data_IF_536655497531
#
_entry.id   IF_536655497531
#
_cell.length_a   1.000
_cell.length_b   1.000
_cell.length_c   1.000
_cell.angle_alpha   90.00
_cell.angle_beta   90.00
_cell.angle_gamma   90.00
#
_symmetry.space_group_name_H-M   'P 1'
#
loop_
_entity.id
_entity.type
_entity.pdbx_description
1 polymer ?
#
# COMPACT_ATOMS: atom_id res chain seq x y z
N UNK A 1 -6.89 6.75 20.44
CA UNK A 1 -7.00 6.19 18.90
C UNK A 1 -6.17 7.34 17.84
N UNK A 2 -5.43 6.91 17.06
CA UNK A 2 -4.77 7.28 16.64
C UNK A 2 -5.84 8.30 15.87
N UNK A 3 -5.22 9.67 15.12
CA UNK A 3 -5.85 10.97 14.34
C UNK A 3 -6.19 9.85 12.95
N UNK A 4 -5.62 9.33 12.54
CA UNK A 4 -5.53 8.83 10.90
C UNK A 4 -5.04 9.45 10.00
N UNK A 5 -4.75 8.80 8.78
CA UNK A 5 -4.16 9.38 7.80
C UNK A 5 -4.58 11.09 6.86
N UNK A 6 -5.54 10.28 6.94
CA UNK A 6 -6.87 11.20 6.70
C UNK A 6 -6.86 13.33 6.97
N UNK A 7 -6.83 12.56 8.49
CA UNK A 7 -7.03 13.83 9.51
C UNK A 7 -5.60 14.63 9.83
N UNK A 8 -4.21 13.52 10.02
CA UNK A 8 -3.49 14.60 9.98
C UNK A 8 -2.58 15.16 9.03
N UNK A 9 -3.14 14.53 7.55
CA UNK A 9 -2.24 14.84 5.74
C UNK A 9 -3.73 15.28 5.22
N UNK A 10 -5.00 16.21 5.60
CA UNK A 10 -6.32 16.87 4.79
C UNK A 10 -5.00 17.28 3.95
N UNK A 11 -4.22 18.54 3.98
CA UNK A 11 -3.72 19.85 2.46
C UNK A 11 -3.20 18.58 1.86
N UNK A 12 -2.38 17.84 2.33
CA UNK A 12 -1.50 16.96 1.19
C UNK A 12 -2.39 15.78 0.69
N UNK A 13 -3.72 15.23 1.05
CA UNK A 13 -4.84 14.03 0.43
C UNK A 13 -5.58 14.85 -0.75
N UNK A 14 -6.17 14.22 -1.42
CA UNK A 14 -7.09 14.73 -2.35
C UNK A 14 -8.85 14.98 -1.40
N UNK A 15 -8.67 15.15 -0.24
CA UNK A 15 -10.00 15.87 0.79
C UNK A 15 -10.85 16.44 0.29
N UNK A 16 -11.79 17.01 -0.32
CA UNK A 16 -12.83 17.54 -0.47
C UNK A 16 -13.63 17.76 1.36
N UNK A 17 -14.80 18.57 1.13
CA UNK A 17 -15.90 18.65 2.24
C UNK A 17 -16.64 17.56 2.23
N UNK A 18 -16.91 16.88 1.13
CA UNK A 18 -17.52 15.69 0.85
C UNK A 18 -16.96 14.17 1.11
N UNK A 19 -15.82 14.72 1.20
CA UNK A 19 -15.07 13.24 1.76
C UNK A 19 -15.38 12.58 2.66
N UNK A 20 -15.48 12.02 3.31
CA UNK A 20 -15.90 10.72 4.59
C UNK A 20 -14.92 11.03 5.39
N UNK A 21 -14.51 11.23 6.73
CA UNK A 21 -13.29 11.46 7.43
C UNK A 21 -13.31 9.96 8.20
N UNK A 22 -12.96 9.17 7.69
CA UNK A 22 -12.82 7.24 8.19
C UNK A 22 -11.87 7.22 8.43
N UNK A 23 -11.65 6.60 9.53
CA UNK A 23 -10.57 5.97 10.16
C UNK A 23 -10.65 4.64 10.34
N UNK A 24 -9.53 3.81 10.55
CA UNK A 24 -9.45 2.59 11.54
C UNK A 24 -7.93 2.91 12.47
N UNK A 25 -7.38 3.92 12.87
CA UNK A 25 -6.29 4.59 13.22
C UNK A 25 -5.44 4.03 12.81
N UNK A 26 -4.70 3.94 11.51
CA UNK A 26 -3.88 3.88 10.63
C UNK A 26 -3.19 4.79 10.50
N UNK A 27 -1.63 4.51 10.43
CA UNK A 27 -0.52 6.03 9.88
C UNK A 27 -0.42 6.05 11.42
N UNK A 28 0.69 6.78 11.79
CA UNK A 28 1.22 7.30 13.56
C UNK A 28 2.00 6.04 14.15
N UNK A 29 3.13 5.05 13.01
CA UNK A 29 3.06 4.06 13.60
C UNK A 29 4.45 4.37 13.94
N UNK A 30 5.40 3.49 14.61
CA UNK A 30 6.57 3.56 15.09
C UNK A 30 7.76 3.56 14.65
N UNK A 31 8.56 5.16 14.97
CA UNK A 31 9.65 4.69 13.69
C UNK A 31 11.10 4.82 15.43
N UNK A 32 11.58 3.30 15.14
CA UNK A 32 12.16 2.63 16.37
C UNK A 32 13.52 2.38 16.08
N UNK A 33 14.44 3.67 16.65
CA UNK A 33 15.62 3.38 16.54
C UNK A 33 16.66 2.11 17.01
N UNK A 34 17.12 1.23 16.04
CA UNK A 34 18.10 0.54 16.30
C UNK A 34 19.35 0.51 17.21
N UNK A 35 19.14 0.14 18.40
CA UNK A 35 20.56 -0.30 19.54
C UNK A 35 21.73 -0.60 19.26
N UNK A 36 21.21 -2.35 18.13
CA UNK A 36 22.41 -2.73 18.03
C UNK A 36 23.24 -2.74 16.49
N UNK A 37 21.84 -3.10 15.26
CA UNK A 37 22.48 -3.20 14.36
C UNK A 37 22.86 -2.01 13.62
N UNK A 38 22.50 -1.00 14.17
CA UNK A 38 23.08 0.53 14.08
C UNK A 38 24.58 0.68 13.71
N UNK A 39 25.31 -0.03 15.20
CA UNK A 39 26.46 -0.15 15.64
C UNK A 39 27.00 -0.87 14.92
N UNK A 40 26.54 -2.12 14.47
CA UNK A 40 27.05 -3.41 13.64
C UNK A 40 27.51 -2.81 12.19
N UNK A 41 26.61 -1.88 11.97
CA UNK A 41 26.91 -1.96 10.41
C UNK A 41 27.36 -0.43 10.52
N UNK A 42 27.94 0.09 11.56
CA UNK A 42 28.17 1.79 11.41
C UNK A 42 27.33 2.69 10.80
N UNK A 43 26.04 2.46 11.09
CA UNK A 43 25.14 3.48 11.42
C UNK A 43 24.32 3.36 12.47
N UNK A 44 25.08 4.59 12.87
CA UNK A 44 24.33 4.71 14.52
C UNK A 44 22.75 5.43 13.96
N UNK A 45 22.45 6.06 13.32
CA UNK A 45 21.31 6.50 13.05
C UNK A 45 20.52 5.90 12.15
N UNK A 46 20.41 4.45 12.37
CA UNK A 46 19.40 3.51 11.62
C UNK A 46 17.77 3.41 12.38
N UNK A 47 16.83 3.42 11.93
CA UNK A 47 15.89 3.36 12.25
C UNK A 47 14.57 2.25 11.96
N UNK A 48 13.69 2.45 12.01
CA UNK A 48 12.77 0.83 11.85
C UNK A 48 11.34 1.51 11.41
N UNK A 49 10.62 1.96 10.66
CA UNK A 49 9.39 2.36 10.40
C UNK A 49 8.66 1.34 10.65
N UNK A 50 7.58 1.02 11.51
CA UNK A 50 6.72 -0.17 11.89
C UNK A 50 5.64 -0.43 11.16
N UNK A 51 5.45 -0.39 10.10
CA UNK A 51 4.32 -0.31 9.16
C UNK A 51 3.38 -1.66 9.87
N UNK A 52 3.83 -2.84 10.12
CA UNK A 52 3.21 -4.28 10.53
C UNK A 52 2.36 -3.39 12.00
N UNK A 53 2.30 -2.46 12.74
CA UNK A 53 1.45 -2.03 13.21
C UNK A 53 0.05 -1.27 13.37
N UNK A 54 0.08 -1.47 11.97
CA UNK A 54 -0.96 -0.88 11.37
C UNK A 54 -2.31 -1.60 11.50
N UNK A 55 -3.90 -1.27 11.68
CA UNK A 55 -5.08 -1.76 11.74
C UNK A 55 -5.10 -3.44 11.29
N UNK A 56 -4.86 -3.45 9.79
CA UNK A 56 -4.61 -4.69 9.35
C UNK A 56 -3.44 -5.28 9.15
N UNK A 57 -2.15 -4.80 10.00
CA UNK A 57 -0.65 -5.19 9.76
C UNK A 57 0.19 -4.92 8.51
N UNK A 58 -0.49 -3.79 7.93
CA UNK A 58 0.25 -3.29 6.72
C UNK A 58 0.53 -1.88 6.42
N UNK A 59 1.16 -1.23 5.85
CA UNK A 59 1.14 -0.08 5.32
C UNK A 59 -0.13 -0.10 4.38
N UNK A 60 -0.71 -1.39 4.00
CA UNK A 60 -1.99 -0.85 2.60
C UNK A 60 -3.01 -0.02 3.32
N UNK A 61 -2.87 -0.05 4.27
CA UNK A 61 -3.83 1.08 5.66
C UNK A 61 -3.87 1.95 4.82
N UNK A 62 -2.93 2.88 4.77
CA UNK A 62 -2.66 3.96 4.61
C UNK A 62 -3.08 4.54 3.26
N UNK A 63 -2.99 3.52 2.22
CA UNK A 63 -3.28 3.89 0.81
C UNK A 63 -4.94 3.33 0.86
N UNK A 64 -5.41 2.51 1.73
CA UNK A 64 -6.68 1.96 1.72
C UNK A 64 -7.88 2.80 2.28
N UNK A 65 -7.81 3.35 3.27
CA UNK A 65 -8.67 4.46 3.92
C UNK A 65 -8.38 5.59 3.31
N UNK A 66 -7.99 5.88 2.27
CA UNK A 66 -8.20 6.94 0.87
C UNK A 66 -8.75 6.56 0.10
N UNK A 67 -8.53 5.54 -0.53
CA UNK A 67 -9.81 4.50 -1.44
C UNK A 67 -10.84 4.92 -1.05
N UNK A 68 -10.59 3.81 0.27
CA UNK A 68 -12.47 4.11 0.75
C UNK A 68 -12.98 5.15 0.69
N UNK A 69 -12.46 6.34 1.67
CA UNK A 69 -13.06 7.61 1.55
C UNK A 69 -13.61 8.21 0.25
N UNK A 70 -12.77 7.96 -1.04
CA UNK A 70 -12.58 8.71 -2.00
C UNK A 70 -13.89 7.48 -2.62
N UNK A 71 -14.08 6.53 -2.66
CA UNK A 71 -15.29 5.41 -3.27
C UNK A 71 -16.31 5.56 -2.86
N UNK A 72 -16.69 6.36 -0.97
CA UNK A 72 -17.81 6.20 -0.64
C UNK A 72 -18.21 7.84 -1.07
N UNK A 73 -17.37 8.95 -1.60
CA UNK A 73 -17.76 10.33 -2.08
C UNK A 73 -18.13 10.23 -3.00
N UNK A 74 -17.57 9.11 -3.93
CA UNK A 74 -17.76 9.07 -5.29
C UNK A 74 -19.44 7.72 -5.21
N UNK A 75 -20.05 7.53 -4.58
CA UNK A 75 -21.44 6.84 -4.49
C UNK A 75 -20.88 5.69 -4.78
N UNK A 76 -20.00 5.08 -4.34
CA UNK A 76 -19.92 3.32 -4.81
C UNK A 76 -20.88 2.20 -3.69
N UNK A 77 -20.83 1.35 -4.76
CA UNK A 77 -21.88 0.52 -4.06
C UNK A 77 -20.84 -0.88 -3.76
N UNK A 78 -19.76 -0.69 -3.89
CA UNK A 78 -18.94 -2.36 -3.19
C UNK A 78 -17.23 -1.37 -3.85
N UNK A 79 -16.70 -2.07 -3.32
CA UNK A 79 -15.11 -2.45 -3.59
C UNK A 79 -14.61 -3.89 -4.04
N UNK A 80 -14.18 -3.82 -4.89
CA UNK A 80 -12.89 -4.41 -5.84
C UNK A 80 -11.48 -4.80 -5.73
N UNK A 81 -10.86 -6.19 -5.63
CA UNK A 81 -9.93 -5.93 -5.78
C UNK A 81 -8.91 -7.27 -6.28
N UNK A 82 -7.73 -6.95 -7.03
CA UNK A 82 -7.65 -8.61 -7.40
C UNK A 82 -6.13 -9.28 -6.04
N UNK A 83 -6.48 -9.29 -5.23
CA UNK A 83 -5.05 -9.63 -4.19
C UNK A 83 -5.17 -10.71 -3.46
N UNK A 84 -4.83 -12.01 -3.07
CA UNK A 84 -4.70 -13.25 -1.95
C UNK A 84 -4.01 -12.60 -0.99
N UNK A 85 -3.34 -11.25 -0.65
CA UNK A 85 -2.56 -11.01 0.45
C UNK A 85 -3.24 -9.81 1.57
N UNK A 86 -2.18 -8.87 1.63
CA UNK A 86 -2.07 -7.73 2.68
C UNK A 86 -3.29 -6.42 1.69
N UNK A 87 -3.43 -6.20 0.45
CA UNK A 87 -4.10 -5.22 -0.17
C UNK A 87 -5.91 -5.87 0.48
N UNK A 88 -6.12 -7.42 0.12
CA UNK A 88 -7.36 -7.81 0.50
C UNK A 88 -7.50 -7.86 1.75
N UNK A 89 -6.98 -8.01 2.68
CA UNK A 89 -7.43 -7.81 4.31
C UNK A 89 -7.60 -6.24 4.40
N UNK A 90 -6.61 -5.60 4.21
CA UNK A 90 -6.86 -4.11 4.34
C UNK A 90 -8.18 -3.50 3.62
N UNK A 91 -8.61 -4.36 2.26
CA UNK A 91 -9.75 -3.54 1.54
C UNK A 91 -10.94 -4.51 2.18
N UNK A 92 -10.76 -5.52 2.90
CA UNK A 92 -11.68 -6.15 3.58
C UNK A 92 -12.24 -5.01 4.68
N UNK A 93 -10.83 -5.06 5.79
CA UNK A 93 -11.24 -4.40 6.68
C UNK A 93 -12.10 -2.91 7.13
N UNK A 94 -11.33 -2.72 5.78
CA UNK A 94 -12.04 -0.71 5.58
C UNK A 94 -13.58 -1.41 5.01
N UNK A 95 -13.47 -1.86 4.14
CA UNK A 95 -14.78 -2.26 3.77
C UNK A 95 -15.98 -2.60 4.85
N UNK A 96 -15.95 -3.70 5.80
CA UNK A 96 -16.75 -3.80 6.73
C UNK A 96 -17.14 -2.63 7.75
N UNK A 97 -15.49 -1.65 7.85
CA UNK A 97 -15.46 -0.65 8.80
C UNK A 97 -17.03 0.15 7.78
N UNK A 98 -16.70 0.34 6.82
CA UNK A 98 -17.97 1.17 5.92
C UNK A 98 -18.96 1.07 5.73
N UNK A 99 -19.37 -0.07 5.79
CA UNK A 99 -20.65 -0.97 5.21
C UNK A 99 -20.93 -0.67 3.79
N UNK A 100 -19.14 -1.50 3.41
CA UNK A 100 -18.90 -1.01 1.99
C UNK A 100 -19.10 -2.68 0.96
N UNK A 101 -19.70 -3.66 0.49
CA UNK A 101 -19.02 -4.77 0.00
C UNK A 101 -18.04 -4.75 -0.66
N UNK A 102 -17.08 -5.61 -0.36
CA UNK A 102 -15.87 -5.86 -0.50
C UNK A 102 -15.57 -7.21 -1.22
N UNK A 103 -15.25 -6.90 -2.83
CA UNK A 103 -15.46 -8.50 -3.60
C UNK A 103 -13.54 -8.78 -3.77
N UNK A 104 -12.99 -10.29 -3.75
CA UNK A 104 -12.02 -9.86 -3.48
C UNK A 104 -11.79 -11.13 -4.72
N UNK A 105 -11.03 -11.00 -5.79
CA UNK A 105 -10.93 -11.92 -7.03
C UNK A 105 -9.84 -12.24 -7.05
N UNK A 106 -9.48 -13.72 -7.29
CA UNK A 106 -8.92 -14.53 -6.86
C UNK A 106 -8.25 -15.72 -7.91
N UNK A 107 -7.57 -16.37 -8.67
CA UNK A 107 -7.69 -17.67 -9.57
C UNK A 107 -7.77 -18.56 -8.56
N UNK A 108 -8.64 -19.51 -8.89
CA UNK A 108 -8.69 -21.14 -8.58
C UNK A 108 -7.06 -21.61 -8.52
N UNK A 109 -7.42 -22.29 -7.43
CA UNK A 109 -6.16 -23.09 -6.90
C UNK A 109 -4.48 -22.53 -6.82
N UNK A 110 -4.45 -21.02 -6.48
CA UNK A 110 -3.07 -20.50 -6.51
C UNK A 110 -3.32 -20.24 -5.15
N UNK A 111 -4.22 -20.40 -3.83
CA UNK A 111 -4.22 -19.60 -2.97
C UNK A 111 -4.15 -20.37 -1.57
N UNK A 112 -3.46 -20.53 -1.08
CA UNK A 112 -3.32 -21.26 0.47
C UNK A 112 -4.70 -19.88 1.03
N UNK A 113 -5.51 -20.61 1.87
CA UNK A 113 -6.18 -20.16 2.83
C UNK A 113 -6.12 -19.55 3.71
N UNK A 114 -4.91 -19.44 4.19
CA UNK A 114 -4.16 -19.06 5.79
C UNK A 114 -4.11 -17.02 5.38
N UNK A 115 -3.89 -17.37 3.70
CA UNK A 115 -3.81 -16.10 2.92
C UNK A 115 -4.99 -14.77 2.98
N UNK A 116 -6.24 -16.03 3.00
CA UNK A 116 -6.85 -15.27 2.98
C UNK A 116 -8.02 -15.05 4.22
N UNK A 117 -7.75 -16.15 5.35
CA UNK A 117 -8.63 -15.94 6.70
C UNK A 117 -8.96 -14.66 7.11
N UNK A 118 -7.87 -13.80 6.91
CA UNK A 118 -8.02 -12.18 7.54
C UNK A 118 -9.03 -11.17 6.93
N UNK A 119 -9.15 -11.38 5.05
CA UNK A 119 -10.13 -11.09 4.48
C UNK A 119 -11.53 -11.43 4.65
N UNK A 120 -11.55 -13.03 4.79
CA UNK A 120 -13.01 -13.68 5.05
C UNK A 120 -13.64 -13.27 6.31
N UNK A 121 -12.85 -13.11 7.44
CA UNK A 121 -12.85 -13.03 8.93
C UNK A 121 -13.68 -11.19 8.86
N UNK A 122 -12.78 -10.84 8.09
CA UNK A 122 -13.46 -9.35 7.92
C UNK A 122 -15.24 -9.45 6.91
N UNK A 123 -15.52 -10.55 6.32
CA UNK A 123 -16.73 -10.88 5.84
C UNK A 123 -16.17 -10.39 3.69
N UNK A 124 -15.17 -10.18 3.84
CA UNK A 124 -15.14 -10.04 2.07
C UNK A 124 -15.74 -11.23 1.16
N UNK A 125 -16.18 -10.88 0.26
CA UNK A 125 -17.13 -11.98 -0.74
C UNK A 125 -15.56 -12.41 -1.63
N UNK A 126 -15.15 -14.04 -1.31
CA UNK A 126 -14.30 -14.39 -2.50
C UNK A 126 -14.93 -15.03 -3.91
N UNK A 127 -14.26 -14.51 -4.61
CA UNK A 127 -14.77 -14.75 -6.27
C UNK A 127 -13.53 -15.80 -6.64
N UNK A 128 -13.43 -16.59 -6.80
CA UNK A 128 -12.60 -17.71 -7.58
C UNK A 128 -12.68 -17.53 -8.87
N UNK A 129 -12.18 -17.28 -9.50
CA UNK A 129 -12.18 -17.50 -11.51
C UNK A 129 -11.36 -18.76 -12.02
N UNK A 130 -11.89 -19.12 -12.68
CA UNK A 130 -11.03 -20.22 -13.43
C UNK A 130 -10.38 -19.28 -14.99
N UNK A 131 -9.14 -19.36 -14.88
CA UNK A 131 -8.05 -18.11 -15.25
C UNK A 131 -6.99 -18.06 -13.99
N UNK A 132 -6.04 -17.33 -14.76
CA UNK A 132 -4.80 -16.87 -14.08
C UNK A 132 -5.04 -15.33 -13.22
N UNK A 133 -4.10 -14.34 -12.83
CA UNK A 133 -4.21 -12.82 -12.18
C UNK A 133 -4.56 -12.34 -13.38
N UNK A 134 -3.98 -12.18 -14.80
CA UNK A 134 -4.29 -11.15 -15.69
C UNK A 134 -5.76 -11.46 -16.16
N UNK A 135 -5.92 -12.44 -16.20
CA UNK A 135 -7.58 -12.38 -16.75
C UNK A 135 -8.31 -11.78 -15.19
N UNK A 136 -8.11 -12.42 -13.83
CA UNK A 136 -8.88 -11.48 -12.95
C UNK A 136 -8.61 -10.17 -13.07
N UNK A 137 -7.49 -9.66 -13.34
CA UNK A 137 -6.77 -8.09 -13.08
C UNK A 137 -8.47 -7.47 -14.38
N UNK A 138 -8.38 -8.17 -15.35
CA UNK A 138 -9.13 -7.57 -16.70
C UNK A 138 -10.03 -7.68 -16.62
N UNK A 139 -10.90 -8.62 -16.00
CA UNK A 139 -12.53 -8.98 -15.80
C UNK A 139 -12.72 -7.69 -14.79
N UNK A 140 -11.93 -7.12 -13.40
CA UNK A 140 -12.03 -6.19 -12.32
C UNK A 140 -12.14 -5.09 -12.83
N UNK A 141 -11.01 -4.77 -13.76
CA UNK A 141 -11.17 -3.64 -14.43
C UNK A 141 -12.01 -2.93 -15.51
N UNK A 142 -12.98 -4.19 -16.43
CA UNK A 142 -13.67 -3.93 -17.08
C UNK A 142 -15.22 -3.98 -16.17
N UNK A 143 -15.40 -4.90 -15.23
CA UNK A 143 -16.46 -4.46 -14.36
C UNK A 143 -16.56 -3.32 -13.51
N UNK A 144 -15.59 -2.91 -13.19
CA UNK A 144 -15.65 -1.46 -12.42
C UNK A 144 -15.92 -0.17 -13.47
N UNK A 145 -15.14 -0.46 -14.42
CA UNK A 145 -15.56 0.60 -15.47
C UNK A 145 -17.50 0.72 -15.98
N UNK A 146 -18.11 -0.33 -15.44
CA UNK A 146 -19.01 -0.04 -15.70
C UNK A 146 -20.35 -0.07 -15.09
N UNK A 147 -19.72 -0.71 -13.45
CA UNK A 147 -20.59 -0.59 -12.32
C UNK A 147 -20.04 0.27 -11.25
N UNK A 148 -20.91 0.86 -10.43
CA UNK A 148 -20.63 1.92 -9.36
C UNK A 148 -19.72 0.98 -8.68
N UNK A 149 -18.56 0.24 -8.78
CA UNK A 149 -17.81 -0.80 -8.30
C UNK A 149 -16.35 -0.57 -8.00
N UNK A 150 -15.45 0.50 -6.80
CA UNK A 150 -14.18 1.01 -7.21
C UNK A 150 -13.37 -0.30 -7.42
N UNK A 151 -12.57 -0.21 -8.03
CA UNK A 151 -11.15 -0.74 -7.99
C UNK A 151 -10.13 -0.44 -6.83
N UNK A 152 -9.42 -0.89 -6.05
CA UNK A 152 -8.66 -0.59 -4.57
C UNK A 152 -7.60 -1.09 -4.55
N UNK A 153 -6.87 -2.34 -6.20
CA UNK A 153 -5.71 -2.08 -6.44
C UNK A 153 -4.31 -1.31 -6.46
N UNK A 154 -3.25 -1.54 -6.70
CA UNK A 154 -2.22 -0.40 -6.96
C UNK A 154 -2.32 0.39 -7.78
N UNK A 155 -3.17 0.43 -8.71
CA UNK A 155 -3.27 0.96 -9.63
C UNK A 155 -4.08 2.20 -9.95
N UNK A 156 -5.21 2.05 -8.57
CA UNK A 156 -5.73 2.97 -7.80
C UNK A 156 -4.96 4.35 -7.33
N UNK A 157 -4.84 5.72 -8.35
CA UNK A 157 -4.06 6.63 -7.65
C UNK A 157 -4.02 7.18 -5.65
N UNK A 158 -5.30 6.67 -5.35
CA UNK A 158 -5.20 7.37 -4.42
C UNK A 158 -5.02 6.60 -3.29
N UNK A 159 -4.53 5.09 -3.60
CA UNK A 159 -3.46 3.89 -2.88
C UNK A 159 -2.03 4.79 -2.52
N UNK A 160 -1.67 5.60 -3.56
CA UNK A 160 -0.48 5.99 -3.35
C UNK A 160 -0.52 7.32 -2.65
N UNK A 161 -1.32 8.26 -2.95
CA UNK A 161 -1.85 9.17 -2.02
C UNK A 161 -1.59 8.96 -0.72
N UNK A 162 -2.47 8.43 -0.45
CA UNK A 162 -2.28 7.42 1.03
C UNK A 162 -1.11 7.11 1.62
N UNK A 163 -0.46 6.16 1.04
CA UNK A 163 0.97 5.31 1.22
C UNK A 163 2.00 6.78 1.67
N UNK A 164 2.03 7.78 0.62
CA UNK A 164 2.89 8.57 0.40
C UNK A 164 2.79 9.27 1.85
N UNK A 165 1.85 9.36 2.96
CA UNK A 165 1.86 10.07 4.42
C UNK A 165 3.17 9.14 5.31
N UNK A 166 3.61 7.86 4.60
CA UNK A 166 4.56 7.52 5.14
C UNK A 166 5.70 7.97 5.59
N UNK A 167 5.97 8.53 4.56
CA UNK A 167 7.21 9.88 4.18
C UNK A 167 7.48 10.78 5.41
N UNK A 168 6.06 11.36 5.56
CA UNK A 168 5.83 12.51 6.30
C UNK A 168 5.69 12.14 7.28
N UNK A 169 5.52 11.24 7.95
CA UNK A 169 5.59 10.75 9.46
C UNK A 169 7.22 10.90 9.92
N UNK A 170 8.32 10.76 8.36
CA UNK A 170 9.46 10.10 9.03
C UNK A 170 10.25 11.12 9.30
N UNK A 171 9.99 11.92 8.14
CA UNK A 171 10.12 13.75 8.24
C UNK A 171 9.40 14.81 9.51
N UNK A 172 8.58 13.94 9.82
CA UNK A 172 7.65 14.93 11.38
C UNK A 172 8.71 14.48 12.73
N UNK A 173 8.63 13.10 12.63
CA UNK A 173 9.82 12.48 13.68
C UNK A 173 11.40 12.25 13.78
N UNK A 174 11.94 12.72 12.36
CA UNK A 174 13.47 13.02 12.67
C UNK A 174 13.77 14.64 12.40
N UNK A 175 12.80 15.46 12.13
CA UNK A 175 12.75 17.06 12.27
C UNK A 175 13.30 17.51 10.83
N UNK A 176 13.73 16.12 9.45
CA UNK A 176 14.23 16.30 8.17
C UNK A 176 13.89 14.95 7.66
N UNK A 177 14.40 14.77 6.50
CA UNK A 177 14.61 13.67 5.59
C UNK A 177 15.65 13.07 6.07
N UNK A 178 15.56 11.69 5.80
CA UNK A 178 16.72 10.57 6.38
C UNK A 178 17.51 10.88 5.17
N UNK A 179 19.30 10.28 5.18
CA UNK A 179 20.24 10.60 4.11
C UNK A 179 19.50 9.19 2.99
N UNK A 180 19.06 8.35 3.02
CA UNK A 180 18.34 7.02 2.66
C UNK A 180 17.33 6.65 3.46
N UNK A 181 16.38 6.00 2.34
CA UNK A 181 15.41 4.87 2.86
C UNK A 181 15.40 3.65 2.03
N UNK A 182 15.33 2.65 2.94
CA UNK A 182 15.19 1.03 2.06
C UNK A 182 14.20 0.74 2.56
N UNK A 183 13.56 0.07 0.89
CA UNK A 183 12.38 -0.23 1.22
C UNK A 183 12.27 -1.80 0.27
N UNK A 184 11.33 -2.20 0.99
CA UNK A 184 10.79 -3.97 -0.18
C UNK A 184 10.34 -3.01 -1.56
N UNK A 185 10.86 -3.81 -2.61
CA UNK A 185 10.31 -3.79 -3.95
C UNK A 185 9.54 -4.69 -4.58
N UNK A 186 7.94 -5.10 -4.57
CA UNK A 186 7.41 -5.63 -5.24
C UNK A 186 6.66 -5.08 -6.50
N UNK A 187 5.14 -4.34 -6.26
CA UNK A 187 4.66 -3.78 -7.37
C UNK A 187 4.71 -2.19 -7.65
N UNK A 188 6.01 -1.96 -7.05
CA UNK A 188 6.89 -0.81 -7.15
C UNK A 188 5.94 0.37 -6.30
N UNK A 189 4.25 0.56 -6.26
CA UNK A 189 3.54 1.46 -5.28
C UNK A 189 4.30 1.84 -4.52
N UNK A 190 4.79 1.66 -3.40
CA UNK A 190 5.40 2.15 -2.30
C UNK A 190 6.76 3.23 -1.97
N UNK A 191 7.70 2.51 -3.10
CA UNK A 191 8.92 3.31 -3.43
C UNK A 191 8.17 4.40 -3.50
N UNK A 192 7.30 4.24 -5.08
CA UNK A 192 6.89 5.74 -5.56
C UNK A 192 5.97 6.40 -4.83
N UNK A 193 5.31 6.11 -3.87
CA UNK A 193 4.80 6.53 -2.73
C UNK A 193 5.70 7.56 -1.79
N UNK A 194 6.13 6.87 -1.33
CA UNK A 194 7.64 7.25 -0.54
C UNK A 194 8.35 8.71 -0.78
N UNK A 195 8.96 8.37 -2.51
CA UNK A 195 9.97 8.72 -3.12
C UNK A 195 8.63 10.55 -3.44
N UNK A 196 7.66 10.28 -4.00
CA UNK A 196 6.51 11.45 -4.32
C UNK A 196 6.62 12.25 -2.75
N UNK A 197 6.49 11.54 -1.72
CA UNK A 197 5.66 12.04 0.05
C UNK A 197 7.16 12.52 0.05
N UNK A 198 8.05 12.38 -0.35
CA UNK A 198 9.56 13.28 0.28
C UNK A 198 9.56 14.53 -0.43
N UNK A 199 9.55 14.45 -1.70
CA UNK A 199 9.56 15.10 -3.00
C UNK A 199 8.13 16.56 -2.20
N UNK A 200 7.05 16.45 -2.08
CA UNK A 200 6.07 17.37 -1.45
C UNK A 200 6.55 17.92 -0.15
N UNK A 201 6.86 17.24 0.85
CA UNK A 201 7.43 18.12 1.65
C UNK A 201 8.82 18.63 1.90
N UNK A 202 9.43 18.22 0.95
CA UNK A 202 10.60 18.85 0.81
C UNK A 202 10.28 20.38 -0.12
N UNK A 203 9.22 20.23 -1.19
CA UNK A 203 9.12 21.61 -1.90
C UNK A 203 7.57 22.51 -0.82
N UNK A 204 7.12 21.84 0.26
CA UNK A 204 6.41 22.69 1.19
C UNK A 204 7.53 23.17 2.54
N UNK A 205 8.64 22.63 2.33
CA UNK A 205 10.06 23.13 2.90
C UNK A 205 9.82 22.30 4.11
N UNK A 206 9.25 21.40 4.52
CA UNK A 206 9.02 20.35 5.81
C UNK A 206 10.59 19.98 6.33
N UNK A 207 11.29 19.99 4.58
CA UNK A 207 12.86 18.86 5.05
C UNK A 207 13.73 19.69 4.24
N UNK A 208 14.51 19.98 4.38
CA UNK A 208 16.35 20.51 3.48
C UNK A 208 16.43 19.73 2.56
N UNK A 209 16.03 18.47 2.53
CA UNK A 209 17.04 17.40 1.73
C UNK A 209 16.16 16.44 1.64
N UNK A 210 16.09 15.47 0.47
CA UNK A 210 15.72 14.22 -0.18
C UNK A 210 16.38 13.58 0.30
N UNK A 211 15.56 12.02 0.18
CA UNK A 211 16.50 10.81 0.64
C UNK A 211 17.09 10.11 -0.71
N UNK A 212 18.15 9.24 -0.75
CA UNK A 212 18.26 8.12 -1.56
C UNK A 212 17.65 7.13 -1.08
N UNK A 213 16.47 7.10 -2.06
CA UNK A 213 15.69 5.68 -2.40
C UNK A 213 16.41 4.63 -2.95
N UNK A 214 16.48 3.51 -1.86
CA UNK A 214 17.14 2.11 -2.11
C UNK A 214 16.07 1.21 -2.21
N UNK A 215 15.48 0.81 -3.20
CA UNK A 215 14.81 -0.16 -3.61
C UNK A 215 15.18 -1.66 -3.58
N UNK A 216 14.61 -2.83 -3.07
CA UNK A 216 15.22 -3.69 -2.75
C UNK A 216 13.94 -5.00 -3.55
N UNK A 217 14.80 -5.95 -4.39
CA UNK A 217 13.53 -7.46 -4.90
C UNK A 217 14.48 -8.43 -4.07
N UNK A 218 13.60 -9.79 -4.44
CA UNK A 218 14.28 -10.72 -4.30
C UNK A 218 14.82 -11.32 -5.21
N UNK A 219 16.01 -12.08 -5.51
CA UNK A 219 16.56 -12.21 -6.23
C UNK A 219 15.94 -12.85 -7.32
N UNK A 220 14.96 -14.05 -7.34
CA UNK A 220 14.15 -14.87 -8.18
C UNK A 220 12.45 -13.84 -8.65
N UNK A 221 12.76 -12.52 -8.06
CA UNK A 221 11.30 -12.26 -8.50
C UNK A 221 11.73 -10.33 -8.49
N UNK A 222 12.70 -9.22 -9.51
CA UNK A 222 13.67 -8.63 -9.29
C UNK A 222 13.76 -8.55 -11.31
N UNK A 223 12.41 -8.20 -11.37
CA UNK A 223 12.38 -7.58 -12.92
C UNK A 223 12.42 -5.98 -12.95
N UNK A 224 12.72 -5.70 -11.73
CA UNK A 224 13.20 -4.30 -12.06
C UNK A 224 14.92 -4.24 -12.36
N UNK A 225 15.72 -4.44 -11.62
CA UNK A 225 17.07 -4.67 -11.58
C UNK A 225 17.54 -5.34 -12.91
N UNK A 226 16.33 -6.51 -13.22
CA UNK A 226 16.95 -7.07 -14.49
C UNK A 226 16.72 -5.79 -15.71
N UNK A 227 15.78 -5.10 -15.52
CA UNK A 227 15.49 -4.42 -16.79
C UNK A 227 14.17 -5.43 -17.65
N UNK A 228 13.72 -6.47 -17.38
CA UNK A 228 12.71 -7.45 -18.20
C UNK A 228 11.78 -8.04 -17.08
N UNK A 229 10.52 -8.08 -17.64
CA UNK A 229 9.41 -9.08 -17.27
C UNK A 229 10.18 -10.37 -16.81
N UNK A 230 9.93 -10.90 -15.39
CA UNK A 230 10.19 -11.81 -14.72
C UNK A 230 8.50 -12.87 -15.33
N UNK A 231 8.73 -13.75 -16.11
CA UNK A 231 7.67 -14.76 -15.87
C UNK A 231 6.87 -15.57 -15.37
N UNK A 232 8.22 -16.50 -14.32
CA UNK A 232 7.84 -17.46 -13.35
C UNK A 232 8.80 -16.75 -12.56
N UNK A 233 7.84 -15.16 -11.39
CA UNK A 233 9.28 -15.34 -10.47
C UNK A 233 8.66 -15.97 -8.90
N UNK A 234 10.05 -16.04 -8.29
CA UNK A 234 10.29 -16.97 -7.12
C UNK A 234 10.56 -16.47 -5.89
N UNK A 235 10.26 -16.57 -4.67
CA UNK A 235 11.17 -16.38 -3.69
C UNK A 235 9.77 -16.75 -2.30
N UNK A 236 10.41 -16.71 -1.23
CA UNK A 236 9.93 -17.10 0.16
C UNK A 236 9.01 -15.94 0.83
N UNK A 237 9.74 -14.46 0.01
CA UNK A 237 9.18 -13.42 0.96
C UNK A 237 7.89 -12.86 -0.38
N UNK A 238 6.79 -14.06 -0.43
CA UNK A 238 5.87 -13.42 -0.94
C UNK A 238 4.96 -12.62 -1.44
N UNK A 239 5.18 -11.15 -0.49
CA UNK A 239 4.65 -10.48 -0.39
C UNK A 239 5.11 -9.29 -2.14
N UNK A 240 6.97 -9.79 -2.12
CA UNK A 240 7.21 -8.74 -3.27
C UNK A 240 7.50 -10.35 -4.42
N UNK A 241 6.73 -11.28 -4.33
CA UNK A 241 6.95 -12.19 -5.62
C UNK A 241 5.84 -11.45 -6.70
N UNK A 242 6.53 -10.84 -7.13
CA UNK A 242 6.52 -10.09 -8.87
C UNK A 242 6.73 -9.88 -9.58
N UNK A 243 6.71 -10.26 -10.80
CA UNK A 243 7.30 -10.67 -11.76
C UNK A 243 7.34 -9.29 -13.15
N UNK A 244 6.12 -8.67 -12.95
CA UNK A 244 5.88 -7.32 -13.47
C UNK A 244 5.10 -6.39 -12.88
N UNK A 245 6.14 -5.05 -11.86
CA UNK A 245 5.43 -4.55 -10.97
C UNK A 245 4.25 -3.54 -12.04
N UNK A 246 3.54 -3.08 -11.53
CA UNK A 246 2.67 -2.36 -11.73
C UNK A 246 2.88 -0.68 -12.17
N UNK A 247 3.53 -0.45 -11.14
CA UNK A 247 4.46 0.92 -10.95
C UNK A 247 5.88 0.63 -11.43
N UNK A 248 6.17 0.37 -12.63
CA UNK A 248 7.79 0.27 -13.33
C UNK A 248 8.22 1.38 -13.24
N UNK A 249 7.99 2.43 -14.03
CA UNK A 249 8.60 3.65 -14.38
C UNK A 249 8.71 4.63 -13.45
N UNK A 250 8.06 4.11 -12.24
CA UNK A 250 7.73 5.21 -11.06
C UNK A 250 9.04 5.01 -9.94
N UNK A 251 10.13 3.60 -10.52
CA UNK A 251 10.77 3.24 -9.09
C UNK A 251 11.83 3.18 -9.44
#
# INVERSE_FOLDING_TARGET
MGVGVLRAYKEFLPITDATPMISLGEGDTPLVKSNRLGKELGCTELYFKLEGCNPTGSFKDRGMVVAMAKALEAGSTAVMCASTGNTSASAAAYGAFCDLPTYVLIPKGEVAMGKLAQAMAYGAKILMLNGNFDSALFLVRTFTSRHPVTLVNSLNPHRLEGQKTAAFEIVDALGDAPDFLFIPVGNAGNITAYWRGFQEYHDAGFSRKLPRMMGFQAEGAAPIVRGEPIANPQTIASAIRIGNPANWEGA
#
